data_IF_826391888719
#
_entry.id   IF_826391888719
#
_cell.length_a   1.000
_cell.length_b   1.000
_cell.length_c   1.000
_cell.angle_alpha   90.00
_cell.angle_beta   90.00
_cell.angle_gamma   90.00
#
_symmetry.space_group_name_H-M   'P 1'
#
loop_
_entity.id
_entity.type
_entity.pdbx_description
1 polymer ?
#
# COMPACT_ATOMS: atom_id res chain seq x y z
N UNK A 1 14.08 0.05 -13.14
CA UNK A 1 13.66 -1.65 -12.67
C UNK A 1 11.92 -1.48 -12.54
N UNK A 2 11.65 -2.22 -12.91
CA UNK A 2 10.00 -2.51 -12.96
C UNK A 2 9.47 -2.59 -11.37
N UNK A 3 8.33 -1.82 -11.35
CA UNK A 3 7.45 -1.94 -10.18
C UNK A 3 7.40 -3.27 -9.73
N UNK A 4 7.98 -3.86 -8.55
CA UNK A 4 7.91 -5.00 -7.38
C UNK A 4 5.76 -4.78 -6.99
N UNK A 5 5.07 -5.60 -8.53
CA UNK A 5 3.89 -5.32 -7.61
C UNK A 5 3.37 -6.78 -7.30
N UNK A 6 2.26 -6.90 -6.33
CA UNK A 6 2.03 -8.37 -6.14
C UNK A 6 1.99 -9.23 -7.27
N UNK A 7 1.40 -9.06 -8.39
CA UNK A 7 1.87 -10.28 -10.13
C UNK A 7 3.01 -9.86 -10.28
N UNK A 8 3.92 -9.44 -10.33
CA UNK A 8 5.50 -9.68 -10.01
C UNK A 8 5.75 -10.57 -9.15
N UNK A 9 5.43 -10.46 -7.83
CA UNK A 9 5.71 -11.67 -7.02
C UNK A 9 5.14 -12.72 -7.68
N UNK A 10 3.94 -12.83 -7.95
CA UNK A 10 3.12 -14.32 -8.18
C UNK A 10 3.57 -15.06 -9.18
N UNK A 11 3.84 -14.05 -10.66
CA UNK A 11 4.47 -14.36 -11.65
C UNK A 11 5.89 -14.97 -11.43
N UNK A 12 6.65 -14.40 -10.53
CA UNK A 12 8.29 -14.93 -10.27
C UNK A 12 7.80 -16.28 -9.42
N UNK A 13 6.46 -17.08 -9.03
CA UNK A 13 6.45 -17.65 -8.13
C UNK A 13 5.83 -19.23 -9.13
N UNK A 14 5.17 -18.80 -10.28
CA UNK A 14 5.32 -19.32 -10.91
C UNK A 14 6.33 -19.80 -12.24
N UNK A 15 7.15 -18.78 -12.50
CA UNK A 15 8.68 -18.97 -13.22
C UNK A 15 9.49 -19.56 -12.45
N UNK A 16 9.84 -18.93 -11.13
CA UNK A 16 10.99 -19.46 -10.65
C UNK A 16 10.47 -20.80 -9.64
N UNK A 17 9.69 -21.15 -9.33
CA UNK A 17 9.48 -22.58 -8.10
C UNK A 17 8.05 -23.08 -8.95
N UNK A 18 7.70 -23.13 -10.44
CA UNK A 18 6.89 -23.90 -11.06
C UNK A 18 5.35 -24.09 -9.92
N UNK A 19 5.29 -23.13 -9.68
CA UNK A 19 3.91 -23.08 -9.20
C UNK A 19 2.75 -22.91 -9.99
N UNK A 20 2.05 -23.85 -10.53
CA UNK A 20 0.94 -23.79 -11.50
C UNK A 20 0.08 -22.18 -10.90
N UNK A 21 -0.23 -21.82 -12.37
CA UNK A 21 -0.80 -20.49 -12.38
C UNK A 21 -2.23 -20.11 -11.62
N UNK A 22 -3.08 -21.83 -11.65
CA UNK A 22 -4.27 -21.80 -11.10
C UNK A 22 -4.31 -21.36 -8.74
N UNK A 23 -3.09 -22.31 -8.77
CA UNK A 23 -2.19 -22.32 -7.68
C UNK A 23 -1.90 -20.76 -6.91
N UNK A 24 -1.13 -20.09 -8.26
CA UNK A 24 -0.80 -19.22 -7.86
C UNK A 24 -1.78 -17.81 -7.66
N UNK A 25 -3.01 -17.84 -8.67
CA UNK A 25 -4.36 -17.23 -8.06
C UNK A 25 -4.90 -17.28 -7.30
N UNK A 26 -5.09 -18.62 -6.79
CA UNK A 26 -5.52 -19.01 -5.32
C UNK A 26 -5.02 -18.56 -4.28
N UNK A 27 -3.72 -18.31 -4.12
CA UNK A 27 -2.84 -18.04 -3.03
C UNK A 27 -2.75 -16.03 -2.96
N UNK A 28 -2.62 -15.68 -4.30
CA UNK A 28 -2.93 -14.52 -4.34
C UNK A 28 -4.09 -13.76 -3.72
N UNK A 29 -5.06 -14.56 -3.95
CA UNK A 29 -6.47 -14.55 -3.67
C UNK A 29 -6.58 -14.16 -2.09
N UNK A 30 -5.98 -14.95 -1.36
CA UNK A 30 -5.69 -15.32 0.23
C UNK A 30 -4.97 -14.39 0.61
N UNK A 31 -3.66 -13.79 -0.06
CA UNK A 31 -3.12 -13.10 0.27
C UNK A 31 -3.72 -11.67 0.59
N UNK A 32 -4.31 -11.14 -0.57
CA UNK A 32 -5.24 -10.27 0.04
C UNK A 32 -6.85 -10.19 0.82
N UNK A 33 -7.03 -11.17 0.63
CA UNK A 33 -8.20 -11.20 1.41
C UNK A 33 -7.66 -11.36 2.98
N UNK A 34 -6.54 -12.36 3.74
CA UNK A 34 -5.63 -12.26 4.98
C UNK A 34 -5.64 -10.57 5.41
N UNK A 35 -5.25 -10.31 4.14
CA UNK A 35 -4.31 -8.59 4.79
C UNK A 35 -5.48 -7.42 5.02
N UNK A 36 -6.52 -7.59 4.23
CA UNK A 36 -7.96 -7.06 4.84
C UNK A 36 -8.80 -7.59 5.50
N UNK A 37 -8.30 -9.01 6.43
CA UNK A 37 -8.69 -9.53 6.93
C UNK A 37 -8.21 -9.31 8.62
N UNK A 38 -7.03 -9.11 8.55
CA UNK A 38 -6.07 -9.09 9.65
C UNK A 38 -4.99 -7.68 9.64
N UNK A 39 -5.68 -6.85 8.77
CA UNK A 39 -5.00 -5.27 9.23
C UNK A 39 -5.76 -4.70 10.04
N UNK A 40 -5.78 -3.52 11.12
CA UNK A 40 -6.29 -3.28 11.82
C UNK A 40 -5.93 -1.51 12.18
N UNK A 41 -6.53 -0.71 12.75
CA UNK A 41 -6.14 0.25 13.01
C UNK A 41 -5.17 0.60 14.31
N UNK A 42 -4.82 1.43 14.05
CA UNK A 42 -3.71 1.62 15.07
C UNK A 42 -4.31 2.89 15.58
N UNK A 43 -5.04 2.92 16.87
CA UNK A 43 -6.11 3.67 17.71
C UNK A 43 -5.45 4.64 17.86
N UNK A 44 -4.04 4.73 18.12
CA UNK A 44 -2.92 5.87 18.93
C UNK A 44 -2.83 6.86 17.06
N UNK A 45 -2.61 6.13 15.99
CA UNK A 45 -1.68 7.17 14.85
C UNK A 45 -3.80 7.64 14.43
N UNK A 46 -4.85 6.85 14.52
CA UNK A 46 -6.32 7.62 14.03
C UNK A 46 -6.31 8.73 14.92
N UNK A 47 -5.63 8.47 16.19
CA UNK A 47 -6.32 10.16 17.01
C UNK A 47 -5.38 11.13 16.25
N UNK A 48 -3.85 10.62 16.53
CA UNK A 48 -3.32 11.93 15.70
C UNK A 48 -3.85 12.29 13.88
N UNK A 49 -4.06 11.46 13.28
CA UNK A 49 -5.01 11.39 12.05
C UNK A 49 -6.03 12.75 12.17
N UNK A 50 -6.92 12.18 13.37
CA UNK A 50 -8.25 13.69 13.67
C UNK A 50 -7.62 14.64 14.20
N UNK A 51 -7.10 14.75 14.96
CA UNK A 51 -6.02 15.79 15.51
C UNK A 51 -5.68 16.87 14.09
N UNK A 52 -4.71 16.41 13.22
CA UNK A 52 -4.67 16.99 12.14
C UNK A 52 -5.78 17.40 11.01
N UNK A 53 -6.37 16.11 10.82
CA UNK A 53 -7.78 16.74 10.01
C UNK A 53 -8.56 18.08 10.85
N UNK A 54 -8.56 18.03 11.83
CA UNK A 54 -9.47 19.05 12.69
C UNK A 54 -8.74 20.36 13.09
N UNK A 55 -7.31 20.32 12.59
CA UNK A 55 -6.62 21.20 12.30
C UNK A 55 -6.13 22.11 10.97
N UNK A 56 -6.67 21.18 10.60
CA UNK A 56 -6.81 21.56 8.79
C UNK A 56 -5.44 21.65 8.23
N UNK A 57 -4.73 20.43 8.96
CA UNK A 57 -3.40 19.98 8.25
C UNK A 57 -3.36 19.29 6.94
N UNK A 58 -2.64 19.51 6.14
CA UNK A 58 -2.32 18.34 4.93
C UNK A 58 -1.90 16.83 5.67
N UNK A 59 -2.85 16.21 5.24
CA UNK A 59 -2.33 14.30 5.69
C UNK A 59 -2.17 14.00 4.03
N UNK A 60 -1.08 13.20 4.22
CA UNK A 60 -0.37 11.79 3.35
C UNK A 60 0.01 11.02 3.45
N UNK A 61 -0.25 9.86 2.74
CA UNK A 61 -0.17 8.55 3.42
C UNK A 61 1.50 8.18 2.04
N UNK A 62 2.42 7.48 2.97
CA UNK A 62 2.99 6.94 1.88
C UNK A 62 3.37 5.58 2.27
N UNK A 63 3.19 4.61 1.66
CA UNK A 63 3.63 3.08 2.01
C UNK A 63 4.22 2.44 0.76
N UNK A 64 5.34 1.75 1.40
CA UNK A 64 6.17 0.28 0.47
C UNK A 64 5.42 -0.92 0.19
N UNK A 65 4.07 -0.80 0.27
CA UNK A 65 3.28 -1.95 0.00
C UNK A 65 2.85 -2.03 -1.46
N UNK A 66 3.25 -3.44 -1.97
CA UNK A 66 2.81 -4.20 -3.44
C UNK A 66 1.18 -4.37 -3.39
N UNK A 67 0.40 -3.72 -2.51
CA UNK A 67 -0.85 -3.98 -2.73
C UNK A 67 -1.78 -2.71 -3.27
N UNK A 68 -1.67 -2.38 -4.00
CA UNK A 68 -1.66 -1.06 -4.74
C UNK A 68 -3.55 -0.52 -4.31
N UNK A 69 -4.37 -1.85 -5.06
CA UNK A 69 -5.54 -1.84 -5.12
C UNK A 69 -5.93 -1.91 -4.22
N UNK A 70 -5.41 -2.73 -3.42
CA UNK A 70 -6.16 -3.00 -1.77
C UNK A 70 -5.94 -2.40 -0.72
N UNK A 71 -4.83 -1.40 -0.98
CA UNK A 71 -4.55 -0.53 0.74
C UNK A 71 -5.94 0.45 0.65
N UNK A 72 -6.40 1.07 -0.45
CA UNK A 72 -7.55 2.37 -0.39
C UNK A 72 -8.69 1.60 0.44
N UNK A 73 -8.62 0.33 0.51
CA UNK A 73 -10.04 -0.19 0.73
C UNK A 73 -10.04 -0.42 2.51
N UNK A 74 -8.26 -1.12 2.34
CA UNK A 74 -7.63 -1.48 3.84
C UNK A 74 -8.25 0.10 4.58
N UNK A 75 -7.24 0.89 4.46
CA UNK A 75 -7.57 2.59 4.47
C UNK A 75 -8.85 2.86 4.94
N UNK A 76 -9.71 2.84 4.24
CA UNK A 76 -11.20 3.32 3.83
C UNK A 76 -12.02 2.23 5.24
N UNK A 77 -11.54 1.41 5.48
CA UNK A 77 -12.45 0.09 6.54
C UNK A 77 -11.13 0.56 7.84
N UNK A 78 -10.12 0.94 7.51
CA UNK A 78 -10.12 1.74 8.99
C UNK A 78 -10.69 2.61 9.41
N UNK A 79 -11.43 3.60 8.81
CA UNK A 79 -11.92 4.74 8.91
C UNK A 79 -10.93 5.76 8.47
N UNK A 80 -10.01 6.21 7.61
CA UNK A 80 -9.09 7.05 6.74
C UNK A 80 -10.12 7.54 5.48
N UNK A 81 -9.97 8.33 5.26
CA UNK A 81 -10.62 9.32 4.37
C UNK A 81 -9.93 8.82 3.03
N UNK A 82 -10.59 9.10 1.93
CA UNK A 82 -10.17 8.59 0.27
C UNK A 82 -9.56 10.10 -0.21
N UNK A 83 -10.00 11.00 0.52
CA UNK A 83 -9.35 12.65 0.06
C UNK A 83 -7.93 12.67 0.56
N UNK A 84 -7.55 12.16 1.03
CA UNK A 84 -5.84 11.90 1.23
C UNK A 84 -5.14 11.33 0.53
N UNK A 85 -4.05 11.78 0.35
CA UNK A 85 -3.59 11.26 -1.22
C UNK A 85 -2.61 10.44 -0.70
N UNK A 86 -2.22 9.63 -1.52
CA UNK A 86 -1.80 8.04 -1.00
C UNK A 86 -0.25 7.17 -1.94
N UNK A 87 0.72 7.88 -1.48
CA UNK A 87 1.82 7.19 -2.80
C UNK A 87 2.60 6.46 -2.46
N UNK A 88 2.55 5.77 -3.10
CA UNK A 88 3.22 4.38 -2.69
C UNK A 88 4.24 4.25 -3.70
N UNK A 89 5.18 3.87 -3.00
CA UNK A 89 6.73 3.64 -3.36
C UNK A 89 7.39 2.67 -3.63
N UNK A 90 6.47 1.85 -4.07
CA UNK A 90 6.78 0.29 -4.93
C UNK A 90 5.93 0.87 -6.06
N UNK A 91 5.08 1.83 -6.70
CA UNK A 91 4.73 2.16 -7.64
C UNK A 91 4.92 3.19 -8.63
N UNK A 92 5.94 4.16 -7.56
CA UNK A 92 6.91 5.18 -8.09
C UNK A 92 8.11 4.76 -8.50
N UNK A 93 8.66 3.37 -7.94
CA UNK A 93 9.79 3.37 -8.28
C UNK A 93 11.01 3.91 -7.32
N UNK A 94 10.90 4.40 -6.19
CA UNK A 94 11.32 5.25 -5.12
C UNK A 94 11.49 4.79 -4.01
N UNK A 95 12.32 4.58 -2.96
CA UNK A 95 12.03 3.93 -1.85
C UNK A 95 12.29 5.14 -0.60
N UNK A 96 11.53 4.50 0.49
CA UNK A 96 11.68 5.50 1.68
C UNK A 96 12.98 5.34 2.15
N UNK A 97 13.72 4.37 2.32
CA UNK A 97 14.87 3.51 2.55
C UNK A 97 16.26 5.04 2.19
N UNK A 98 16.46 5.32 0.94
CA UNK A 98 17.18 6.18 -0.01
C UNK A 98 16.64 7.52 0.04
N UNK A 99 14.99 8.22 0.80
CA UNK A 99 14.58 8.94 1.07
C UNK A 99 14.43 9.65 -0.39
N UNK A 100 14.45 9.22 -1.73
CA UNK A 100 14.19 10.02 -2.86
C UNK A 100 12.86 9.98 -3.71
N UNK A 101 11.85 8.89 -2.50
CA UNK A 101 10.48 9.18 -2.31
C UNK A 101 9.96 10.67 -1.98
N UNK A 102 10.62 11.08 -1.17
CA UNK A 102 10.25 12.69 -0.39
C UNK A 102 10.03 13.82 -1.57
N UNK A 103 10.84 13.56 -2.09
CA UNK A 103 11.48 14.76 -3.47
C UNK A 103 9.92 14.95 -4.28
N UNK A 104 10.17 13.87 -4.49
CA UNK A 104 8.82 13.29 -5.31
C UNK A 104 7.39 13.47 -5.30
N UNK A 105 6.95 13.35 -3.67
CA UNK A 105 6.08 13.79 -3.34
C UNK A 105 5.44 14.76 -3.03
N UNK A 106 6.62 16.02 -2.23
CA UNK A 106 6.70 17.49 -2.80
C UNK A 106 6.18 18.10 -3.86
N UNK A 107 6.78 17.39 -4.75
CA UNK A 107 6.20 17.79 -6.75
C UNK A 107 4.65 18.27 -6.82
N UNK A 108 4.45 17.20 -6.15
CA UNK A 108 2.69 16.96 -5.85
C UNK A 108 2.11 16.94 -4.73
N UNK A 109 2.13 17.67 -4.18
CA UNK A 109 1.55 18.39 -3.25
C UNK A 109 1.44 20.10 -3.58
#
# INVERSE_FOLDING_TARGET
MSEVTLDTIFECLVEYFGVNDQTAQILKKIEIETERDVCRRNEFIFSVYNYCRENQKQIIFISDMYLLSVINKILHAAGYDQSDNLFLSSAIGKTKFMGDIYPYVLEQL
#
